data_IF_117513748342
#
_entry.id   IF_117513748342
#
_cell.length_a   1.000
_cell.length_b   1.000
_cell.length_c   1.000
_cell.angle_alpha   90.00
_cell.angle_beta   90.00
_cell.angle_gamma   90.00
#
_symmetry.space_group_name_H-M   'P 1'
#
loop_
_entity.id
_entity.type
_entity.pdbx_description
1 polymer ?
#
# COMPACT_ATOMS: atom_id res chain seq x y z
N UNK A 1 -69.56 18.40 -14.06
CA UNK A 1 -68.21 17.11 -14.53
C UNK A 1 -67.16 17.51 -13.99
N UNK A 2 -66.21 16.83 -13.03
CA UNK A 2 -65.63 17.37 -12.16
C UNK A 2 -63.87 17.31 -13.44
N UNK A 3 -63.35 18.37 -12.62
CA UNK A 3 -61.70 18.39 -13.33
C UNK A 3 -61.39 18.19 -12.32
N UNK A 4 -60.19 17.26 -11.95
CA UNK A 4 -59.04 17.36 -10.78
C UNK A 4 -57.57 18.16 -10.89
N UNK A 5 -58.21 19.08 -10.04
CA UNK A 5 -56.62 19.88 -9.73
C UNK A 5 -55.49 19.00 -9.16
N UNK A 6 -54.90 18.50 -10.04
CA UNK A 6 -53.17 17.88 -9.32
C UNK A 6 -52.38 18.94 -9.49
N UNK A 7 -52.45 18.98 -7.66
CA UNK A 7 -51.09 19.75 -7.47
C UNK A 7 -49.84 19.14 -7.60
N UNK A 8 -48.53 19.41 -9.11
CA UNK A 8 -47.43 19.06 -9.28
C UNK A 8 -46.36 19.89 -8.04
N UNK A 9 -46.34 19.29 -7.26
CA UNK A 9 -45.34 18.88 -6.44
C UNK A 9 -44.06 18.84 -6.58
N UNK A 10 -43.19 20.21 -6.60
CA UNK A 10 -41.58 20.02 -7.59
C UNK A 10 -41.15 19.33 -6.75
N UNK A 11 -40.04 17.96 -5.99
CA UNK A 11 -39.56 17.26 -5.35
C UNK A 11 -37.99 17.90 -6.16
N UNK A 12 -37.53 18.67 -5.24
CA UNK A 12 -36.11 19.22 -5.31
C UNK A 12 -35.08 18.20 -4.83
N UNK A 13 -34.64 17.15 -5.34
CA UNK A 13 -33.64 16.86 -5.61
C UNK A 13 -32.60 17.23 -5.09
N UNK A 14 -31.87 17.32 -3.98
CA UNK A 14 -30.82 18.01 -3.30
C UNK A 14 -29.47 16.60 -3.74
N UNK A 15 -28.93 16.79 -4.72
CA UNK A 15 -27.87 16.12 -5.43
C UNK A 15 -26.76 15.92 -4.46
N UNK A 16 -26.23 14.99 -3.55
CA UNK A 16 -24.61 15.28 -2.88
C UNK A 16 -23.69 15.58 -3.67
N UNK A 17 -22.91 16.27 -3.00
CA UNK A 17 -22.08 16.33 -4.47
C UNK A 17 -20.63 14.91 -4.10
N UNK A 18 -20.68 14.46 -4.74
CA UNK A 18 -19.68 13.16 -4.48
C UNK A 18 -18.59 13.64 -4.60
N UNK A 19 -17.94 13.74 -3.34
CA UNK A 19 -16.36 13.87 -3.22
C UNK A 19 -15.84 12.97 -3.80
N UNK A 20 -14.99 12.64 -4.83
CA UNK A 20 -14.07 12.08 -5.11
C UNK A 20 -12.83 11.77 -4.17
N UNK A 21 -12.82 10.74 -3.58
CA UNK A 21 -11.71 10.58 -2.55
C UNK A 21 -10.99 9.81 -3.64
N UNK A 22 -10.18 10.39 -4.29
CA UNK A 22 -9.00 9.34 -5.13
C UNK A 22 -7.84 8.32 -4.65
N UNK A 23 -8.09 7.13 -4.74
CA UNK A 23 -7.61 5.77 -3.80
C UNK A 23 -5.89 6.41 -3.35
N UNK A 24 -6.17 6.64 -2.38
CA UNK A 24 -4.99 6.32 -1.37
C UNK A 24 -4.97 4.97 -1.39
N UNK A 25 -6.23 4.15 -0.95
CA UNK A 25 -6.04 2.67 -1.25
C UNK A 25 -5.06 1.98 -1.93
N UNK A 26 -4.98 2.74 -3.13
CA UNK A 26 -4.47 1.37 -3.92
C UNK A 26 -2.63 1.49 -4.24
N UNK A 27 -2.39 3.02 -4.40
CA UNK A 27 -1.02 3.40 -4.30
C UNK A 27 -0.56 3.31 -3.16
N UNK A 28 -1.00 3.38 -1.76
CA UNK A 28 -0.62 2.52 -0.21
C UNK A 28 -0.50 0.97 -0.31
N UNK A 29 -1.36 0.52 -0.91
CA UNK A 29 -1.30 -1.22 -0.84
C UNK A 29 -0.05 -1.73 -1.90
N UNK A 30 0.10 -0.47 -3.11
CA UNK A 30 1.62 -1.33 -3.74
C UNK A 30 2.90 -0.86 -3.30
N UNK A 31 3.03 0.20 -2.25
CA UNK A 31 4.13 1.28 -1.65
C UNK A 31 4.26 -0.28 -0.31
N UNK A 32 3.22 -1.08 0.41
CA UNK A 32 3.56 -1.89 0.89
C UNK A 32 3.53 -3.58 0.58
N UNK A 33 3.56 -3.49 -0.76
CA UNK A 33 3.97 -5.00 -1.28
C UNK A 33 5.31 -4.80 -1.69
N UNK A 34 5.86 -3.26 -2.15
CA UNK A 34 7.12 -3.44 -2.96
C UNK A 34 8.29 -3.19 -1.78
N UNK A 35 7.50 -3.01 -0.11
CA UNK A 35 8.39 -3.28 0.84
C UNK A 35 8.43 -4.88 1.04
N UNK A 36 7.39 -5.81 1.22
CA UNK A 36 7.43 -6.90 1.58
C UNK A 36 7.96 -8.20 0.62
N UNK A 37 8.39 -7.20 -0.83
CA UNK A 37 8.69 -7.50 -2.12
C UNK A 37 10.32 -7.71 -1.83
N UNK A 38 11.31 -6.56 -1.30
CA UNK A 38 12.56 -6.13 -0.74
C UNK A 38 12.78 -6.69 0.70
N UNK A 39 11.88 -6.84 1.40
CA UNK A 39 12.18 -8.10 2.78
C UNK A 39 12.36 -9.29 2.39
N UNK A 40 11.54 -9.82 1.54
CA UNK A 40 11.60 -11.25 1.00
C UNK A 40 13.40 -11.58 0.10
N UNK A 41 13.93 -10.72 -0.60
CA UNK A 41 14.79 -10.40 -1.11
C UNK A 41 15.99 -10.26 0.01
N UNK A 42 16.03 -9.32 0.96
CA UNK A 42 17.00 -9.05 1.88
C UNK A 42 16.98 -10.39 3.08
N UNK A 43 15.80 -10.95 3.75
CA UNK A 43 15.75 -12.28 3.43
C UNK A 43 16.65 -13.17 3.06
N UNK A 44 16.40 -13.45 1.28
CA UNK A 44 17.09 -14.62 0.87
C UNK A 44 18.53 -14.40 0.98
N UNK A 45 18.78 -12.82 0.81
CA UNK A 45 20.67 -12.19 0.87
C UNK A 45 21.06 -12.16 2.06
N UNK A 46 20.19 -12.64 3.45
CA UNK A 46 20.97 -12.02 4.72
C UNK A 46 21.14 -10.97 4.66
N UNK A 47 20.52 -9.78 4.17
CA UNK A 47 20.80 -8.48 4.48
C UNK A 47 19.53 -7.67 5.47
N UNK A 48 20.24 -8.75 7.02
CA UNK A 48 19.39 -8.75 7.78
C UNK A 48 19.40 -6.93 8.64
N UNK A 49 20.20 -6.21 8.44
CA UNK A 49 20.09 -4.74 9.12
C UNK A 49 19.16 -4.27 7.98
N UNK A 50 18.69 -4.63 7.28
CA UNK A 50 17.95 -4.08 5.81
C UNK A 50 16.44 -4.53 6.03
N UNK A 51 16.38 -6.05 6.22
CA UNK A 51 15.53 -6.71 6.43
C UNK A 51 14.62 -6.08 8.25
N UNK A 52 15.27 -5.61 9.30
CA UNK A 52 15.10 -4.92 10.51
C UNK A 52 14.43 -3.97 10.09
N UNK A 53 15.50 -2.65 9.06
CA UNK A 53 15.37 -1.72 9.04
C UNK A 53 13.70 -1.22 8.05
N UNK A 54 13.54 -2.44 7.36
CA UNK A 54 11.86 -2.27 6.28
C UNK A 54 10.82 -2.77 7.47
N UNK A 55 10.99 -3.54 8.32
CA UNK A 55 9.91 -3.96 9.51
C UNK A 55 9.43 -2.43 10.20
N UNK A 56 10.80 -1.94 10.92
CA UNK A 56 10.73 -0.47 10.99
C UNK A 56 9.99 0.72 10.55
N UNK A 57 10.79 0.58 9.12
CA UNK A 57 9.29 1.70 8.25
C UNK A 57 8.37 1.15 8.26
N UNK A 58 7.73 0.12 8.06
CA UNK A 58 6.13 -0.47 8.30
C UNK A 58 5.53 -0.18 9.78
N UNK A 59 6.11 -0.48 10.46
CA UNK A 59 5.69 -0.34 11.89
C UNK A 59 5.52 1.49 12.13
N UNK A 60 6.38 2.24 12.03
CA UNK A 60 6.41 3.56 12.16
C UNK A 60 5.56 4.25 11.32
N UNK A 61 5.70 3.94 9.63
CA UNK A 61 4.83 4.74 9.10
C UNK A 61 3.19 4.45 8.62
N UNK A 62 3.12 3.40 9.31
CA UNK A 62 1.65 2.57 8.28
C UNK A 62 0.49 2.82 9.73
N UNK A 63 -0.67 3.30 9.45
CA UNK A 63 -1.80 2.78 10.24
C UNK A 63 -2.15 1.68 10.82
N UNK A 64 -2.47 1.20 11.69
CA UNK A 64 -2.33 -0.07 12.52
C UNK A 64 -3.60 -0.78 12.32
N UNK A 65 -3.15 -1.43 10.95
CA UNK A 65 -4.69 -2.67 10.27
C UNK A 65 -4.16 -3.68 9.85
N UNK A 66 -4.67 -4.62 10.58
CA UNK A 66 -4.25 -5.29 10.21
C UNK A 66 -4.06 -6.12 8.53
N UNK A 67 -4.46 -5.91 7.77
CA UNK A 67 -4.82 -5.94 6.53
C UNK A 67 -3.59 -5.51 5.58
N UNK A 68 -2.66 -4.13 5.78
CA UNK A 68 -1.38 -3.62 5.88
C UNK A 68 -0.33 -4.73 5.87
N UNK A 69 -0.41 -5.14 7.31
CA UNK A 69 0.46 -6.26 7.81
C UNK A 69 0.35 -7.63 7.16
N UNK A 70 -0.97 -7.76 7.15
CA UNK A 70 -0.81 -9.36 5.97
C UNK A 70 -0.64 -9.10 5.03
N UNK A 71 -0.75 -7.79 3.86
CA UNK A 71 -0.22 -8.16 2.60
C UNK A 71 1.48 -7.83 2.47
N UNK A 72 1.86 -6.95 3.70
CA UNK A 72 3.25 -7.01 3.59
C UNK A 72 4.23 -8.19 4.00
N UNK A 73 3.43 -9.17 4.69
CA UNK A 73 3.73 -10.47 5.48
C UNK A 73 4.02 -11.97 3.88
N UNK A 74 2.68 -11.41 3.33
CA UNK A 74 1.97 -12.49 2.37
C UNK A 74 3.19 -12.18 1.42
N UNK A 75 3.48 -10.86 0.43
CA UNK A 75 4.37 -10.41 -0.40
C UNK A 75 5.71 -10.60 0.17
N UNK A 76 6.29 -10.58 1.01
CA UNK A 76 7.48 -10.81 2.09
C UNK A 76 7.74 -12.54 1.70
N UNK A 77 6.76 -13.61 1.97
CA UNK A 77 6.87 -14.96 1.78
C UNK A 77 6.73 -15.38 0.21
N UNK A 78 5.88 -14.43 -0.56
CA UNK A 78 5.80 -15.11 -1.92
C UNK A 78 6.99 -14.38 -2.51
N UNK A 79 7.40 -13.34 -2.11
CA UNK A 79 8.60 -12.81 -2.92
C UNK A 79 10.48 -13.72 -2.46
N UNK A 80 10.09 -14.14 -1.24
CA UNK A 80 11.40 -14.88 -0.78
C UNK A 80 11.05 -16.01 -1.44
N UNK A 81 10.10 -16.62 -2.10
CA UNK A 81 10.60 -18.16 -2.28
C UNK A 81 10.46 -17.82 -3.99
N UNK A 82 10.07 -16.69 -4.70
CA UNK A 82 10.19 -16.52 -5.90
C UNK A 82 11.91 -16.55 -6.28
N UNK A 83 12.43 -15.46 -5.43
CA UNK A 83 13.94 -15.18 -5.82
C UNK A 83 14.40 -16.47 -4.77
N UNK A 84 14.64 -17.04 -4.20
CA UNK A 84 15.38 -18.43 -4.07
C UNK A 84 14.83 -19.42 -5.13
N UNK A 85 13.82 -19.63 -5.81
CA UNK A 85 13.39 -20.11 -7.08
C UNK A 85 14.42 -19.84 -8.72
N UNK A 86 14.59 -18.33 -8.50
CA UNK A 86 15.09 -17.85 -9.28
C UNK A 86 16.73 -18.35 -9.20
N UNK A 87 17.17 -18.29 -8.46
CA UNK A 87 18.78 -18.54 -8.35
C UNK A 87 19.60 -17.29 -9.02
N UNK A 88 19.04 -16.10 -8.49
CA UNK A 88 19.60 -14.83 -8.88
C UNK A 88 20.47 -14.52 -7.83
N UNK A 89 22.01 -14.24 -8.50
CA UNK A 89 22.45 -13.73 -7.89
C UNK A 89 21.81 -12.26 -6.63
N UNK A 90 22.02 -11.94 -5.39
CA UNK A 90 21.81 -11.08 -4.69
C UNK A 90 22.70 -9.86 -5.41
N UNK A 91 21.72 -8.98 -5.17
CA UNK A 91 22.06 -7.38 -5.39
C UNK A 91 23.36 -6.51 -4.89
N UNK A 92 23.88 -5.66 -5.15
CA UNK A 92 24.65 -5.10 -4.06
C UNK A 92 24.29 -4.64 -3.43
N UNK A 93 25.11 -4.61 -1.68
CA UNK A 93 24.24 -3.48 -0.37
C UNK A 93 24.02 -2.54 -0.89
N UNK A 94 24.69 -1.43 -0.86
CA UNK A 94 24.91 -0.42 -1.75
C UNK A 94 23.38 -0.37 -2.68
N UNK A 95 23.43 -0.92 -4.04
CA UNK A 95 22.03 -0.64 -4.55
C UNK A 95 21.01 -0.80 -3.95
N UNK A 96 20.78 -2.27 -2.84
CA UNK A 96 19.58 -2.91 -2.51
C UNK A 96 19.17 -1.61 -1.31
N UNK A 97 20.28 -1.16 -0.51
CA UNK A 97 19.92 0.40 0.76
C UNK A 97 19.34 1.25 -0.26
N UNK A 98 19.35 2.04 -1.28
CA UNK A 98 18.89 2.86 -2.06
C UNK A 98 17.63 2.54 -2.59
N UNK A 99 16.95 0.97 -3.00
CA UNK A 99 15.68 1.02 -2.83
C UNK A 99 14.88 0.51 -2.22
N UNK A 100 15.35 0.17 -1.03
CA UNK A 100 14.80 0.38 0.26
C UNK A 100 14.65 1.72 0.97
N UNK A 101 15.27 3.11 0.51
CA UNK A 101 15.24 4.16 0.27
C UNK A 101 14.22 4.39 -0.49
N UNK A 102 14.02 4.57 -1.51
CA UNK A 102 12.84 4.60 -2.18
C UNK A 102 11.33 4.08 -2.38
N UNK A 103 11.43 2.64 -1.62
CA UNK A 103 10.11 2.21 -1.51
C UNK A 103 9.89 2.87 -0.17
N UNK A 104 10.73 3.40 1.14
CA UNK A 104 10.08 4.40 2.39
C UNK A 104 10.01 5.61 2.01
N UNK A 105 10.09 6.19 1.04
CA UNK A 105 9.63 7.53 0.75
C UNK A 105 8.40 7.45 -0.04
N UNK A 106 8.19 6.55 -1.16
CA UNK A 106 6.72 6.01 -1.58
C UNK A 106 5.57 5.71 -0.42
N UNK A 107 6.43 5.06 0.09
CA UNK A 107 5.40 4.57 1.91
C UNK A 107 5.00 5.62 2.28
N UNK A 108 5.86 7.03 2.65
CA UNK A 108 5.76 7.95 3.38
C UNK A 108 4.51 8.96 2.47
N UNK A 109 4.97 9.49 0.95
CA UNK A 109 3.41 9.67 0.06
C UNK A 109 2.38 8.87 0.51
N UNK A 110 2.12 7.66 -0.12
CA UNK A 110 1.05 7.16 0.14
C UNK A 110 0.45 7.08 1.65
N UNK A 111 1.43 7.45 2.70
CA UNK A 111 0.79 7.26 4.14
C UNK A 111 0.95 8.91 4.86
N UNK A 112 0.64 9.71 4.27
CA UNK A 112 1.22 10.86 4.98
C UNK A 112 0.66 11.01 6.60
N UNK A 113 1.52 11.30 7.22
CA UNK A 113 1.68 11.66 9.05
C UNK A 113 0.86 12.56 8.93
N UNK A 114 -0.89 12.51 9.00
CA UNK A 114 -1.15 13.87 9.64
C UNK A 114 -0.92 14.64 11.06
#
# INVERSE_FOLDING_TARGET
MKILVYAVLPLLLSLPLVSSAEPIENEGYQAVEELGRLNGVALNCRFFDQAQRIKRIMIDNLPKQRELGQIFEDETNASFLRFTKAAKPCPSPAEFAEHVGEAEDALKQAFPVN
#
